data_IF_971874227918
#
_entry.id   IF_971874227918
#
_cell.length_a   1.000
_cell.length_b   1.000
_cell.length_c   1.000
_cell.angle_alpha   90.00
_cell.angle_beta   90.00
_cell.angle_gamma   90.00
#
_symmetry.space_group_name_H-M   'P 1'
#
loop_
_entity.id
_entity.type
_entity.pdbx_description
1 polymer ?
#
# COMPACT_ATOMS: atom_id res chain seq x y z
N UNK A 1 -68.56 -21.89 -35.78
CA UNK A 1 -68.46 -21.86 -34.31
C UNK A 1 -67.77 -20.68 -33.54
N UNK A 2 -67.99 -20.27 -32.88
CA UNK A 2 -67.57 -18.75 -32.45
C UNK A 2 -66.68 -19.53 -30.99
N UNK A 3 -65.67 -18.93 -30.94
CA UNK A 3 -65.03 -18.69 -29.69
C UNK A 3 -63.99 -17.99 -29.41
N UNK A 4 -63.56 -16.59 -29.25
CA UNK A 4 -62.94 -15.57 -29.32
C UNK A 4 -62.35 -15.20 -27.00
N UNK A 5 -60.80 -15.55 -27.24
CA UNK A 5 -60.87 -14.86 -25.59
C UNK A 5 -59.78 -14.38 -26.01
N UNK A 6 -59.95 -12.88 -25.53
CA UNK A 6 -59.65 -12.12 -24.47
C UNK A 6 -58.45 -11.39 -24.25
N UNK A 7 -57.85 -10.18 -23.93
CA UNK A 7 -56.33 -10.24 -24.00
C UNK A 7 -56.99 -8.93 -22.49
N UNK A 8 -56.37 -9.15 -21.39
CA UNK A 8 -56.62 -8.13 -20.65
C UNK A 8 -55.17 -7.23 -20.81
N UNK A 9 -54.96 -6.23 -21.25
CA UNK A 9 -53.90 -5.44 -20.57
C UNK A 9 -54.47 -4.37 -19.39
N UNK A 10 -53.32 -4.73 -18.94
CA UNK A 10 -53.23 -4.11 -17.29
C UNK A 10 -52.75 -2.47 -17.65
N UNK A 11 -53.72 -1.42 -17.81
CA UNK A 11 -52.96 -0.06 -17.78
C UNK A 11 -52.46 0.29 -15.85
N UNK A 12 -51.18 0.59 -16.27
CA UNK A 12 -50.69 1.31 -15.39
C UNK A 12 -51.13 3.44 -15.03
N UNK A 13 -52.04 3.64 -14.07
CA UNK A 13 -51.99 5.08 -13.97
C UNK A 13 -51.08 5.36 -13.19
N UNK A 14 -50.38 6.49 -13.75
CA UNK A 14 -49.70 7.23 -12.65
C UNK A 14 -49.95 8.29 -11.77
N UNK A 15 -49.65 8.15 -10.39
CA UNK A 15 -49.86 8.39 -9.54
C UNK A 15 -49.53 9.76 -9.16
N UNK A 16 -49.47 11.09 -9.62
CA UNK A 16 -48.52 12.44 -9.25
C UNK A 16 -48.37 13.09 -8.28
N UNK A 17 -48.13 12.27 -7.59
CA UNK A 17 -48.18 13.07 -6.38
C UNK A 17 -47.39 14.70 -6.25
N UNK A 18 -48.21 15.80 -6.50
CA UNK A 18 -47.77 17.01 -6.33
C UNK A 18 -47.44 17.30 -4.97
N UNK A 19 -45.89 17.54 -4.88
CA UNK A 19 -45.43 17.92 -2.94
C UNK A 19 -45.45 20.11 -3.52
N UNK A 20 -46.68 20.47 -2.54
CA UNK A 20 -45.88 21.88 -2.51
C UNK A 20 -45.10 22.20 -1.39
N UNK A 21 -43.97 22.51 -1.92
CA UNK A 21 -42.97 23.50 -1.25
C UNK A 21 -43.60 24.92 -1.02
N UNK A 22 -44.11 24.87 0.30
CA UNK A 22 -43.92 26.40 1.32
C UNK A 22 -42.73 26.21 1.73
N UNK A 23 -41.70 27.42 0.81
CA UNK A 23 -40.75 28.22 2.04
C UNK A 23 -39.82 29.34 1.59
N UNK A 24 -40.59 30.09 1.30
CA UNK A 24 -40.30 31.57 1.11
C UNK A 24 -38.90 32.37 2.30
N UNK A 25 -37.66 31.87 1.62
CA UNK A 25 -36.41 32.63 2.40
C UNK A 25 -36.41 34.29 0.97
N UNK A 26 -36.34 35.30 0.88
CA UNK A 26 -36.05 36.54 0.53
C UNK A 26 -34.62 36.58 0.68
N UNK A 27 -33.88 36.30 -0.31
CA UNK A 27 -32.76 36.88 -0.13
C UNK A 27 -32.52 38.42 -0.69
N UNK A 28 -31.75 38.91 0.00
CA UNK A 28 -31.67 40.43 0.09
C UNK A 28 -30.43 40.26 -1.29
N UNK A 29 -30.98 41.07 -2.44
CA UNK A 29 -30.02 41.51 -3.36
C UNK A 29 -29.22 42.88 -3.00
N UNK A 30 -27.21 42.98 -2.94
CA UNK A 30 -27.04 44.40 -2.19
C UNK A 30 -27.03 44.78 -3.41
N UNK A 31 -27.13 46.48 -4.03
CA UNK A 31 -26.72 46.98 -5.07
C UNK A 31 -25.43 46.90 -5.71
N UNK A 32 -25.62 46.83 -7.38
CA UNK A 32 -24.15 47.04 -7.79
C UNK A 32 -23.48 48.97 -7.56
N UNK A 33 -22.67 48.26 -7.61
CA UNK A 33 -21.51 49.44 -7.80
C UNK A 33 -20.04 49.75 -7.09
N UNK A 34 -19.28 49.38 -8.69
CA UNK A 34 -17.56 50.32 -8.45
C UNK A 34 -16.97 49.34 -9.33
N UNK A 35 -16.79 49.73 -10.60
CA UNK A 35 -15.89 49.26 -11.98
C UNK A 35 -14.46 49.63 -10.78
N UNK A 36 -13.41 49.10 -10.42
CA UNK A 36 -11.94 49.13 -10.92
C UNK A 36 -11.27 48.35 -11.69
N UNK A 37 -10.93 48.84 -12.44
CA UNK A 37 -9.84 48.87 -13.82
C UNK A 37 -8.60 47.98 -12.99
N UNK A 38 -8.23 47.20 -12.81
CA UNK A 38 -6.94 46.38 -12.64
C UNK A 38 -6.59 45.63 -13.99
N UNK A 39 -5.14 46.17 -13.94
CA UNK A 39 -4.51 45.88 -14.90
C UNK A 39 -3.62 44.64 -15.02
N UNK A 40 -3.61 43.83 -16.37
CA UNK A 40 -3.00 42.52 -16.13
C UNK A 40 -1.22 42.80 -15.82
N UNK A 41 -0.77 42.17 -14.96
CA UNK A 41 0.80 41.76 -14.72
C UNK A 41 0.44 39.91 -14.64
N UNK A 42 1.07 39.51 -14.99
CA UNK A 42 1.05 37.91 -14.48
C UNK A 42 1.69 37.69 -13.44
N UNK A 43 1.95 36.89 -12.51
CA UNK A 43 2.21 36.75 -11.59
C UNK A 43 1.53 35.23 -10.68
N UNK A 44 1.87 33.98 -11.21
CA UNK A 44 1.16 32.64 -10.26
C UNK A 44 1.73 32.74 -8.92
N UNK A 45 1.17 33.14 -8.36
CA UNK A 45 0.76 33.18 -6.80
C UNK A 45 0.06 32.66 -6.02
N UNK A 46 -0.27 31.50 -5.52
CA UNK A 46 -0.64 30.73 -5.15
C UNK A 46 -1.70 31.60 -3.61
N UNK A 47 -3.21 31.92 -4.03
CA UNK A 47 -3.48 32.57 -3.04
C UNK A 47 -3.99 31.55 -1.71
N UNK A 48 -3.59 31.63 -0.55
CA UNK A 48 -4.05 30.58 0.19
C UNK A 48 -4.79 31.57 0.99
N UNK A 49 -6.52 31.38 1.60
CA UNK A 49 -7.56 31.70 1.36
C UNK A 49 -7.20 31.27 2.96
N UNK A 50 -7.01 31.94 3.78
CA UNK A 50 -7.20 32.24 4.90
C UNK A 50 -9.08 32.22 5.67
N UNK A 51 -9.74 31.35 6.31
CA UNK A 51 -10.85 31.20 6.60
C UNK A 51 -11.05 31.45 8.53
N UNK A 52 -10.97 32.42 8.79
CA UNK A 52 -11.10 32.86 10.26
C UNK A 52 -12.43 32.68 10.57
N UNK A 53 -12.56 31.42 11.60
CA UNK A 53 -13.53 30.45 12.19
C UNK A 53 -13.77 31.08 13.86
N UNK A 54 -14.39 32.35 13.63
CA UNK A 54 -14.82 32.27 15.03
C UNK A 54 -15.60 31.18 16.27
N UNK A 55 -15.06 30.43 17.47
CA UNK A 55 -15.54 29.63 18.10
C UNK A 55 -16.43 30.55 18.86
N UNK A 56 -17.52 30.14 19.10
CA UNK A 56 -18.25 30.65 19.76
C UNK A 56 -18.27 29.63 21.15
N UNK A 57 -17.77 29.78 22.57
CA UNK A 57 -18.28 29.04 23.54
C UNK A 57 -19.63 28.93 24.05
N UNK A 58 -20.13 27.41 24.20
CA UNK A 58 -21.50 27.63 24.60
C UNK A 58 -21.10 26.58 25.18
N UNK A 59 -21.60 27.21 26.85
CA UNK A 59 -21.34 26.00 27.93
C UNK A 59 -22.60 25.12 27.75
N UNK A 60 -22.04 23.69 28.67
CA UNK A 60 -22.72 22.82 28.37
C UNK A 60 -22.27 22.19 29.62
N UNK A 61 -23.07 22.61 31.16
CA UNK A 61 -23.24 22.26 32.21
C UNK A 61 -24.31 20.95 32.12
N UNK A 62 -24.18 19.61 32.49
CA UNK A 62 -24.80 18.27 32.89
C UNK A 62 -24.30 17.22 33.53
N UNK A 63 -24.70 17.13 35.18
CA UNK A 63 -25.06 16.38 35.77
C UNK A 63 -24.29 15.21 35.81
N UNK A 64 -23.66 15.35 37.12
CA UNK A 64 -23.12 13.78 37.71
C UNK A 64 -24.12 12.89 38.27
N UNK A 65 -23.92 11.75 37.59
CA UNK A 65 -24.80 10.38 38.29
C UNK A 65 -23.79 9.52 38.69
N UNK A 66 -23.37 9.05 39.64
CA UNK A 66 -22.30 8.47 39.94
C UNK A 66 -22.90 6.83 39.56
N UNK A 67 -21.78 5.61 39.34
CA UNK A 67 -22.05 4.37 39.69
C UNK A 67 -20.60 4.03 39.91
N UNK A 68 -20.39 3.36 41.01
CA UNK A 68 -19.67 2.65 41.61
C UNK A 68 -19.63 1.47 41.22
N UNK A 69 -18.70 0.53 40.13
CA UNK A 69 -18.83 -0.81 39.90
C UNK A 69 -17.82 -1.27 41.04
N UNK A 70 -18.27 -2.16 41.65
CA UNK A 70 -17.11 -2.81 42.46
C UNK A 70 -16.73 -3.96 42.01
N UNK A 71 -15.61 -4.55 42.68
CA UNK A 71 -14.92 -6.11 42.17
C UNK A 71 -15.64 -7.00 43.46
N UNK A 72 -16.05 -7.73 42.00
CA UNK A 72 -16.30 -8.88 42.36
C UNK A 72 -15.70 -9.92 42.80
N UNK A 73 -14.84 -10.42 43.51
CA UNK A 73 -13.50 -11.53 43.23
C UNK A 73 -14.68 -13.10 43.37
N UNK A 74 -14.79 -14.08 42.60
CA UNK A 74 -14.99 -15.43 42.63
C UNK A 74 -14.63 -15.64 41.66
N UNK A 75 -13.95 -17.34 41.80
CA UNK A 75 -13.72 -17.67 42.91
C UNK A 75 -14.47 -18.96 42.66
N UNK A 76 -14.19 -20.48 42.00
CA UNK A 76 -14.37 -21.70 41.39
C UNK A 76 -13.58 -22.64 40.80
N UNK A 77 -12.32 -23.30 40.69
CA UNK A 77 -13.10 -24.66 41.37
C UNK A 77 -13.56 -25.38 40.26
N UNK A 78 -12.41 -26.26 39.62
CA UNK A 78 -12.66 -27.01 38.83
C UNK A 78 -11.54 -28.14 38.35
N UNK A 79 -11.60 -29.36 39.03
CA UNK A 79 -10.52 -30.80 39.24
C UNK A 79 -10.86 -30.94 37.70
N UNK A 80 -9.56 -31.70 37.14
CA UNK A 80 -9.59 -32.20 36.15
C UNK A 80 -8.69 -33.23 36.51
N UNK A 81 -9.12 -34.85 36.14
CA UNK A 81 -8.89 -36.07 36.52
C UNK A 81 -7.24 -36.53 35.88
N UNK A 82 -6.40 -36.79 36.31
CA UNK A 82 -5.41 -37.92 35.92
C UNK A 82 -5.95 -39.05 35.68
N UNK A 83 -5.36 -39.65 34.20
CA UNK A 83 -5.54 -40.54 34.03
C UNK A 83 -3.75 -41.11 33.87
N UNK A 84 -3.60 -42.00 35.11
CA UNK A 84 -2.65 -43.26 34.96
C UNK A 84 -2.33 -43.84 33.73
N UNK A 85 -1.21 -44.43 33.28
CA UNK A 85 -1.35 -45.71 32.42
C UNK A 85 0.41 -46.31 32.99
N UNK A 86 0.50 -47.61 33.14
CA UNK A 86 1.47 -47.59 33.78
C UNK A 86 2.33 -48.75 32.92
N UNK A 87 3.80 -48.74 32.76
CA UNK A 87 4.91 -49.22 32.49
C UNK A 87 4.58 -50.59 31.63
N UNK A 88 5.83 -50.84 30.91
CA UNK A 88 6.82 -51.82 30.94
C UNK A 88 8.11 -51.37 30.31
N UNK A 89 9.38 -51.25 30.96
CA UNK A 89 10.31 -52.61 30.54
C UNK A 89 11.17 -52.54 29.35
N UNK A 90 12.29 -52.59 28.90
CA UNK A 90 13.47 -52.74 30.07
C UNK A 90 15.22 -52.46 28.86
N UNK A 91 16.07 -52.10 29.59
CA UNK A 91 17.53 -53.06 29.33
C UNK A 91 18.65 -51.56 29.29
N UNK A 92 19.09 -51.66 30.24
CA UNK A 92 21.11 -51.48 30.45
C UNK A 92 21.50 -50.46 29.48
N UNK A 93 22.46 -50.28 30.38
CA UNK A 93 24.23 -49.96 29.98
C UNK A 93 24.89 -48.37 30.23
N UNK A 94 26.26 -48.70 30.72
CA UNK A 94 26.10 -47.96 31.81
C UNK A 94 27.13 -46.71 31.72
N UNK A 95 27.41 -45.94 33.29
CA UNK A 95 28.32 -45.19 34.04
C UNK A 95 29.36 -44.43 33.38
N UNK A 96 29.60 -43.08 33.25
CA UNK A 96 30.76 -42.47 34.07
C UNK A 96 30.05 -41.04 34.26
N UNK A 97 30.28 -40.63 35.34
CA UNK A 97 31.26 -40.08 36.90
C UNK A 97 31.97 -38.96 36.51
N UNK A 98 31.61 -37.84 37.03
CA UNK A 98 32.67 -37.16 37.56
C UNK A 98 31.96 -36.17 38.59
N UNK A 99 32.57 -36.03 39.60
CA UNK A 99 32.07 -35.47 41.50
C UNK A 99 32.85 -34.13 41.77
N UNK A 100 32.05 -33.30 42.31
CA UNK A 100 32.58 -32.51 43.14
C UNK A 100 32.85 -31.16 42.34
N UNK A 101 32.27 -29.86 43.00
CA UNK A 101 33.15 -28.85 44.37
C UNK A 101 31.99 -28.11 44.10
N UNK A 102 31.62 -27.79 45.47
CA UNK A 102 31.44 -25.82 45.99
C UNK A 102 30.58 -25.34 46.28
N UNK A 103 30.23 -25.33 47.38
CA UNK A 103 28.57 -24.27 47.59
C UNK A 103 29.93 -23.32 48.61
N UNK A 104 29.80 -22.29 48.78
CA UNK A 104 29.21 -21.25 49.72
C UNK A 104 28.66 -19.81 49.87
N UNK A 105 27.52 -19.73 50.43
CA UNK A 105 26.83 -18.81 50.97
C UNK A 105 27.16 -17.68 51.19
N UNK A 106 27.34 -16.52 51.14
CA UNK A 106 26.88 -15.53 52.69
C UNK A 106 25.93 -13.82 51.89
N UNK A 107 25.16 -13.50 52.92
CA UNK A 107 24.22 -12.20 52.95
C UNK A 107 25.23 -11.09 52.62
N UNK A 108 24.28 -9.68 52.68
CA UNK A 108 23.97 -8.94 53.07
C UNK A 108 23.61 -7.90 52.67
N UNK A 109 21.92 -7.26 53.18
CA UNK A 109 21.79 -5.88 52.71
C UNK A 109 22.81 -4.62 52.75
N UNK A 110 22.21 -3.94 51.87
CA UNK A 110 23.28 -2.55 51.70
C UNK A 110 22.02 -1.52 51.44
N UNK A 111 21.91 -0.51 51.65
CA UNK A 111 20.79 0.40 51.32
C UNK A 111 21.52 1.51 50.51
N UNK A 112 21.03 1.72 49.87
CA UNK A 112 21.22 3.25 49.06
C UNK A 112 20.88 4.71 49.56
N UNK A 113 21.67 5.16 50.06
CA UNK A 113 21.29 6.44 50.24
C UNK A 113 21.42 7.07 49.21
N UNK A 114 20.17 8.35 49.13
CA UNK A 114 20.47 9.73 48.56
C UNK A 114 21.39 10.94 49.34
N UNK A 115 21.84 11.84 48.47
CA UNK A 115 22.53 12.96 48.78
C UNK A 115 23.10 13.63 48.49
N UNK A 116 22.37 14.38 47.16
CA UNK A 116 22.70 16.05 47.48
C UNK A 116 24.54 16.35 47.35
N UNK A 117 23.96 16.88 45.84
CA UNK A 117 24.65 18.47 45.72
C UNK A 117 26.31 18.63 45.95
N UNK A 118 26.60 19.66 45.36
CA UNK A 118 28.37 20.11 45.04
C UNK A 118 28.18 20.73 43.96
N UNK A 119 27.29 22.06 43.45
CA UNK A 119 27.93 23.29 43.02
C UNK A 119 30.14 23.09 42.92
N UNK A 120 30.31 23.09 41.73
CA UNK A 120 31.44 24.04 41.43
C UNK A 120 31.73 24.00 39.60
N UNK A 121 31.59 25.08 38.89
CA UNK A 121 31.85 25.32 37.75
C UNK A 121 33.15 26.92 38.49
N UNK A 122 33.93 27.11 37.16
CA UNK A 122 34.59 26.41 35.94
C UNK A 122 36.61 26.97 36.58
N UNK A 123 37.28 25.84 35.87
CA UNK A 123 38.81 26.21 35.99
C UNK A 123 39.26 26.30 34.60
N UNK A 124 39.48 27.37 34.18
CA UNK A 124 39.54 27.99 32.80
C UNK A 124 41.33 27.92 33.03
N UNK A 125 41.60 26.65 31.52
CA UNK A 125 43.02 26.61 31.37
C UNK A 125 43.13 26.93 29.42
N UNK A 126 43.71 28.17 29.44
CA UNK A 126 43.72 28.50 28.40
C UNK A 126 45.16 27.26 27.93
N UNK A 127 44.09 26.95 26.34
CA UNK A 127 45.49 26.31 25.46
C UNK A 127 45.41 26.99 24.55
N UNK A 128 46.66 27.91 24.33
CA UNK A 128 47.81 28.77 22.89
C UNK A 128 48.19 27.56 22.35
N UNK A 129 47.86 27.41 21.18
CA UNK A 129 48.46 26.53 20.09
C UNK A 129 48.29 27.12 18.83
N UNK A 130 49.61 28.04 18.67
CA UNK A 130 49.78 28.72 17.42
C UNK A 130 50.07 27.58 16.23
N UNK A 131 49.71 27.57 14.83
CA UNK A 131 50.36 27.00 13.60
C UNK A 131 50.85 27.77 13.11
N UNK A 132 52.08 27.67 12.71
CA UNK A 132 53.28 28.01 12.38
C UNK A 132 53.59 27.36 10.82
N UNK A 133 53.24 27.78 10.24
CA UNK A 133 53.97 27.14 8.34
C UNK A 133 53.92 26.09 7.91
N UNK A 134 53.30 25.64 6.72
CA UNK A 134 54.17 25.45 5.53
C UNK A 134 53.51 25.86 3.78
N UNK A 135 54.07 27.02 3.66
CA UNK A 135 53.64 26.81 1.53
C UNK A 135 53.49 25.71 0.47
N UNK A 136 52.68 25.46 0.15
CA UNK A 136 52.88 25.04 -1.41
C UNK A 136 52.34 26.04 -2.42
N UNK A 137 52.93 26.34 -3.36
CA UNK A 137 53.41 27.24 -4.39
C UNK A 137 52.85 26.40 -5.78
N UNK A 138 51.88 27.47 -6.63
CA UNK A 138 51.83 27.35 -7.83
C UNK A 138 52.14 26.02 -8.33
N UNK A 139 51.00 25.72 -10.03
CA UNK A 139 51.02 25.57 -11.07
C UNK A 139 49.71 25.46 -11.76
N UNK A 140 49.86 25.29 -12.77
CA UNK A 140 48.98 24.73 -14.22
C UNK A 140 47.55 25.43 -14.13
N UNK A 141 47.73 26.72 -14.75
CA UNK A 141 46.93 27.27 -15.51
C UNK A 141 46.93 26.50 -16.84
N UNK A 142 45.37 25.69 -17.11
CA UNK A 142 44.95 25.57 -18.41
C UNK A 142 44.08 25.96 -19.27
N UNK A 143 44.57 26.67 -19.98
CA UNK A 143 43.58 26.88 -21.43
C UNK A 143 42.28 26.60 -21.64
N UNK A 144 41.50 27.29 -21.89
CA UNK A 144 39.98 26.81 -22.92
C UNK A 144 40.35 26.54 -24.01
N UNK A 145 40.01 25.58 -24.68
CA UNK A 145 39.49 24.77 -25.72
C UNK A 145 38.20 24.87 -26.23
N UNK A 146 38.09 26.15 -27.87
CA UNK A 146 36.76 26.07 -28.26
C UNK A 146 36.03 25.29 -28.96
N UNK A 147 35.07 25.36 -29.29
CA UNK A 147 34.12 24.72 -30.20
C UNK A 147 34.70 24.21 -31.29
N UNK A 148 33.94 22.94 -31.37
CA UNK A 148 34.61 21.92 -32.53
C UNK A 148 33.35 22.17 -33.92
N UNK A 149 33.59 22.63 -35.00
CA UNK A 149 32.99 22.71 -35.87
C UNK A 149 32.48 21.31 -36.33
N UNK A 150 31.40 21.01 -36.74
CA UNK A 150 31.38 19.37 -37.85
C UNK A 150 31.29 20.07 -39.34
N UNK A 151 31.92 19.72 -39.94
CA UNK A 151 32.06 19.73 -41.31
C UNK A 151 31.72 18.98 -41.91
N UNK A 152 30.35 19.03 -42.55
CA UNK A 152 30.37 17.79 -43.91
C UNK A 152 30.98 17.43 -45.30
N UNK A 153 31.54 16.68 -45.09
CA UNK A 153 31.53 16.27 -46.26
C UNK A 153 31.55 14.82 -46.92
N UNK A 154 30.68 14.29 -47.97
CA UNK A 154 30.09 13.27 -48.78
C UNK A 154 31.35 12.16 -48.93
N UNK A 155 30.98 11.07 -48.81
CA UNK A 155 31.98 10.14 -49.86
C UNK A 155 30.94 8.79 -49.90
N UNK A 156 30.08 8.88 -51.23
CA UNK A 156 30.12 7.99 -51.98
C UNK A 156 30.86 6.56 -52.16
N UNK A 157 30.33 6.00 -52.10
CA UNK A 157 30.92 4.31 -52.40
C UNK A 157 29.77 3.62 -52.58
N UNK A 158 29.60 3.37 -53.96
CA UNK A 158 28.72 2.01 -54.35
C UNK A 158 28.88 0.58 -54.10
N UNK A 159 27.73 0.17 -53.51
CA UNK A 159 27.78 -1.37 -52.88
C UNK A 159 26.31 -1.72 -53.65
N UNK A 160 26.71 -1.90 -55.18
CA UNK A 160 25.60 -3.07 -56.01
C UNK A 160 25.80 -4.35 -55.71
N UNK A 161 24.71 -5.01 -55.66
CA UNK A 161 25.01 -6.40 -56.14
C UNK A 161 25.40 -7.43 -54.70
N UNK A 162 24.28 -7.89 -53.74
CA UNK A 162 23.74 -9.13 -53.41
C UNK A 162 22.44 -9.17 -53.64
N UNK A 163 21.84 -10.22 -54.59
CA UNK A 163 20.86 -11.26 -54.65
C UNK A 163 20.73 -12.12 -53.49
N UNK A 164 19.13 -12.21 -53.28
CA UNK A 164 18.05 -13.17 -53.39
C UNK A 164 19.09 -14.38 -52.49
N UNK A 165 18.45 -13.82 -50.55
CA UNK A 165 17.98 -15.13 -50.30
C UNK A 165 16.78 -15.15 -49.44
N UNK A 166 15.69 -15.15 -50.18
CA UNK A 166 13.98 -15.21 -49.86
C UNK A 166 14.21 -16.59 -48.93
N UNK A 167 14.38 -16.64 -47.63
CA UNK A 167 14.40 -17.60 -46.29
C UNK A 167 14.38 -17.15 -44.98
N UNK A 168 12.87 -17.99 -44.67
CA UNK A 168 12.48 -18.33 -43.56
C UNK A 168 12.35 -16.89 -42.82
N UNK A 169 11.22 -17.92 -41.69
CA UNK A 169 10.55 -17.26 -40.23
C UNK A 169 9.52 -16.12 -39.91
N UNK A 170 8.74 -16.02 -41.54
CA UNK A 170 7.49 -16.00 -41.35
C UNK A 170 6.86 -16.55 -40.29
N UNK A 171 7.02 -16.84 -39.16
CA UNK A 171 6.82 -17.54 -38.36
C UNK A 171 4.82 -17.07 -38.41
N UNK A 172 4.36 -17.64 -39.30
CA UNK A 172 2.92 -17.34 -39.04
C UNK A 172 2.18 -17.11 -37.53
N UNK A 173 1.74 -15.64 -37.26
CA UNK A 173 1.37 -15.98 -36.27
C UNK A 173 -0.46 -15.99 -36.79
N UNK A 174 -0.49 -17.08 -36.64
CA UNK A 174 -2.09 -17.32 -36.92
C UNK A 174 -2.38 -16.63 -35.73
N UNK A 175 -3.23 -15.78 -36.04
CA UNK A 175 -4.06 -14.83 -35.20
C UNK A 175 -5.59 -15.73 -34.91
N UNK A 176 -5.25 -16.74 -33.64
CA UNK A 176 -6.21 -17.47 -33.37
C UNK A 176 -7.12 -16.74 -33.08
N UNK A 177 -8.46 -16.16 -33.67
CA UNK A 177 -9.43 -15.38 -33.51
C UNK A 177 -10.20 -16.78 -33.42
N UNK A 178 -10.27 -17.12 -32.13
CA UNK A 178 -10.49 -17.98 -30.91
C UNK A 178 -11.62 -17.37 -30.71
N UNK A 179 -13.11 -16.98 -31.20
CA UNK A 179 -14.21 -16.52 -30.95
C UNK A 179 -14.67 -17.76 -29.57
N UNK A 180 -14.68 -16.81 -28.39
CA UNK A 180 -14.96 -18.31 -27.49
C UNK A 180 -16.56 -18.07 -27.70
N UNK A 181 -17.31 -19.52 -27.61
CA UNK A 181 -18.72 -19.40 -27.61
C UNK A 181 -19.45 -18.63 -26.87
N UNK A 182 -20.06 -17.45 -27.18
CA UNK A 182 -20.57 -16.29 -26.81
C UNK A 182 -21.36 -16.36 -25.02
N UNK A 183 -21.92 -18.11 -25.32
CA UNK A 183 -23.11 -18.23 -24.30
C UNK A 183 -22.71 -18.29 -22.93
N UNK A 184 -21.00 -18.47 -22.82
CA UNK A 184 -21.03 -18.44 -21.27
C UNK A 184 -19.98 -17.46 -20.93
N UNK A 185 -19.37 -16.25 -21.24
CA UNK A 185 -18.86 -15.59 -21.10
C UNK A 185 -19.53 -14.61 -19.82
N UNK A 186 -18.53 -14.22 -18.87
CA UNK A 186 -19.04 -13.41 -18.01
C UNK A 186 -19.27 -12.07 -18.29
N UNK A 187 -20.61 -11.44 -17.95
CA UNK A 187 -20.61 -9.48 -18.18
C UNK A 187 -20.15 -9.14 -16.97
N UNK A 188 -19.49 -8.04 -17.53
CA UNK A 188 -19.63 -7.14 -16.41
C UNK A 188 -20.47 -6.16 -15.68
N UNK A 189 -20.55 -6.15 -14.15
CA UNK A 189 -22.39 -5.30 -14.01
C UNK A 189 -21.58 -3.90 -13.72
N UNK A 190 -20.92 -3.17 -14.15
CA UNK A 190 -20.75 -2.27 -14.74
C UNK A 190 -20.33 -1.24 -16.06
N UNK A 191 -19.91 -1.90 -17.03
CA UNK A 191 -19.82 -2.18 -18.28
C UNK A 191 -21.12 -2.71 -19.36
N UNK A 192 -21.34 -3.53 -18.30
CA UNK A 192 -22.63 -4.60 -19.28
C UNK A 192 -22.15 -5.19 -20.64
N UNK A 193 -21.00 -5.38 -20.70
CA UNK A 193 -19.85 -6.11 -21.98
C UNK A 193 -19.63 -7.87 -21.07
N UNK A 194 -19.83 -8.64 -22.21
CA UNK A 194 -19.11 -10.27 -21.76
C UNK A 194 -17.40 -9.54 -21.38
N UNK A 195 -16.62 -10.50 -20.82
CA UNK A 195 -15.48 -10.11 -20.91
C UNK A 195 -14.62 -11.22 -20.62
N UNK A 196 -13.40 -12.00 -21.05
CA UNK A 196 -12.95 -13.17 -20.49
C UNK A 196 -12.47 -12.93 -19.43
N UNK A 197 -12.62 -14.53 -18.61
CA UNK A 197 -12.47 -15.03 -17.45
C UNK A 197 -11.11 -13.99 -17.03
N UNK A 198 -9.92 -14.04 -17.44
CA UNK A 198 -9.20 -13.40 -16.96
C UNK A 198 -8.84 -11.64 -16.35
N UNK A 199 -10.15 -10.90 -16.70
CA UNK A 199 -10.08 -9.76 -16.75
C UNK A 199 -10.66 -9.43 -15.50
N UNK A 200 -11.26 -10.43 -15.03
CA UNK A 200 -12.07 -10.27 -13.75
C UNK A 200 -10.93 -10.00 -12.61
N UNK A 201 -10.70 -9.90 -11.67
CA UNK A 201 -10.15 -9.80 -10.51
C UNK A 201 -10.70 -11.40 -9.39
N UNK A 202 -9.72 -11.97 -9.02
CA UNK A 202 -9.99 -12.99 -8.33
C UNK A 202 -10.33 -12.64 -6.88
N UNK A 203 -11.26 -12.87 -6.63
CA UNK A 203 -11.93 -13.06 -5.09
C UNK A 203 -11.78 -14.10 -4.44
N UNK A 204 -11.52 -14.50 -2.84
CA UNK A 204 -11.29 -15.18 -2.18
C UNK A 204 -12.38 -15.78 -1.74
N UNK A 205 -13.72 -15.33 -1.66
CA UNK A 205 -15.05 -15.39 -0.75
C UNK A 205 -15.61 -16.21 -1.91
N UNK A 206 -15.64 -16.25 -3.25
CA UNK A 206 -16.88 -16.78 -4.21
C UNK A 206 -16.31 -17.99 -5.00
N UNK A 207 -17.43 -18.74 -4.98
CA UNK A 207 -17.32 -20.46 -5.47
C UNK A 207 -16.81 -20.13 -6.73
N UNK A 208 -16.39 -19.40 -7.50
CA UNK A 208 -16.37 -18.68 -9.20
C UNK A 208 -15.00 -18.00 -8.95
N UNK A 209 -15.04 -17.56 -7.71
CA UNK A 209 -13.22 -17.16 -6.79
C UNK A 209 -13.04 -15.75 -7.74
N UNK A 210 -14.22 -15.15 -8.46
CA UNK A 210 -14.18 -13.86 -9.37
C UNK A 210 -15.13 -13.02 -8.75
N UNK A 211 -14.87 -11.34 -9.21
CA UNK A 211 -15.49 -10.09 -9.14
C UNK A 211 -16.43 -9.94 -10.06
N UNK A 212 -17.54 -9.64 -9.19
CA UNK A 212 -18.89 -9.38 -10.86
C UNK A 212 -18.65 -8.44 -11.56
N UNK A 213 -17.29 -7.21 -11.22
CA UNK A 213 -16.99 -5.70 -11.83
C UNK A 213 -15.73 -6.03 -12.65
N UNK A 214 -15.27 -5.49 -14.08
CA UNK A 214 -13.92 -6.16 -14.80
C UNK A 214 -12.92 -5.42 -13.98
N UNK A 215 -11.60 -5.70 -14.44
CA UNK A 215 -10.53 -5.23 -13.72
C UNK A 215 -10.28 -3.68 -14.29
N UNK A 216 -10.63 -3.46 -15.62
CA UNK A 216 -11.21 -1.86 -16.37
C UNK A 216 -11.97 -1.27 -14.95
N UNK A 217 -13.12 -2.05 -14.99
CA UNK A 217 -13.75 -0.58 -14.37
C UNK A 217 -13.59 -0.60 -12.95
N UNK A 218 -13.00 -1.82 -12.68
CA UNK A 218 -12.50 -1.17 -11.11
C UNK A 218 -11.06 -0.43 -10.89
N UNK A 219 -10.50 -0.70 -12.18
CA UNK A 219 -9.43 0.55 -12.23
C UNK A 219 -9.46 1.91 -12.27
N UNK A 220 -10.74 2.38 -13.13
CA UNK A 220 -11.57 3.49 -12.88
C UNK A 220 -12.29 3.84 -11.51
N UNK A 221 -12.97 2.71 -11.15
CA UNK A 221 -13.34 3.23 -9.39
C UNK A 221 -12.33 3.59 -8.26
N UNK A 222 -11.49 2.76 -8.80
CA UNK A 222 -10.05 3.06 -7.70
C UNK A 222 -9.43 4.11 -8.09
N UNK A 223 -9.33 5.19 -9.87
CA UNK A 223 -8.58 5.71 -9.61
C UNK A 223 -9.26 7.22 -9.05
N UNK A 224 -10.81 7.10 -9.55
CA UNK A 224 -11.94 8.01 -8.97
C UNK A 224 -11.52 8.22 -7.42
N UNK A 225 -11.47 6.78 -6.84
CA UNK A 225 -11.11 7.43 -4.69
C UNK A 225 -9.84 8.03 -4.56
N UNK A 226 -8.85 7.77 -5.40
CA UNK A 226 -7.48 7.95 -5.11
C UNK A 226 -7.78 9.82 -5.61
N UNK A 227 -8.42 10.10 -6.38
CA UNK A 227 -8.62 11.40 -7.18
C UNK A 227 -7.04 11.51 -7.64
N UNK A 228 -6.81 10.44 -8.81
CA UNK A 228 -5.36 9.99 -9.65
C UNK A 228 -6.15 10.68 -11.04
N UNK A 229 -5.15 11.52 -11.61
CA UNK A 229 -5.35 11.54 -12.95
C UNK A 229 -5.67 10.33 -13.91
N UNK A 230 -6.89 9.92 -14.50
CA UNK A 230 -7.54 8.55 -14.92
C UNK A 230 -7.14 8.19 -16.34
N UNK A 231 -6.08 9.73 -17.24
CA UNK A 231 -5.17 9.22 -18.57
C UNK A 231 -6.61 8.55 -19.35
N UNK A 232 -6.30 7.60 -19.80
CA UNK A 232 -7.03 6.70 -20.73
C UNK A 232 -8.19 5.90 -19.88
N UNK A 233 -8.03 5.82 -18.96
CA UNK A 233 -9.49 5.66 -18.28
C UNK A 233 -10.60 6.43 -18.11
N UNK A 234 -10.41 7.59 -18.59
CA UNK A 234 -12.02 8.27 -18.94
C UNK A 234 -12.19 7.97 -19.92
N UNK A 235 -12.15 7.71 -20.94
CA UNK A 235 -12.63 7.08 -22.18
C UNK A 235 -13.99 6.60 -21.68
N UNK A 236 -14.68 6.59 -22.62
CA UNK A 236 -16.48 5.61 -22.53
C UNK A 236 -15.83 4.13 -23.30
N UNK A 237 -16.95 3.61 -22.55
CA UNK A 237 -16.62 2.16 -23.30
C UNK A 237 -16.53 1.59 -24.71
N UNK A 238 -17.07 2.64 -25.60
CA UNK A 238 -16.97 2.28 -27.13
C UNK A 238 -15.33 2.92 -27.98
N UNK A 239 -15.61 4.17 -27.01
CA UNK A 239 -14.37 4.98 -27.68
C UNK A 239 -13.28 4.12 -26.83
N UNK A 240 -12.92 3.63 -26.07
CA UNK A 240 -11.90 2.68 -25.63
C UNK A 240 -11.97 1.33 -26.31
N UNK A 241 -12.69 0.99 -26.80
CA UNK A 241 -12.92 -0.42 -27.98
C UNK A 241 -12.33 0.27 -29.58
N UNK A 242 -12.53 1.06 -29.51
CA UNK A 242 -12.17 1.96 -30.98
C UNK A 242 -11.01 2.16 -30.79
N UNK A 243 -10.35 2.47 -29.94
CA UNK A 243 -8.85 2.31 -29.42
C UNK A 243 -7.86 0.88 -28.54
N UNK A 244 -8.85 -0.05 -29.35
CA UNK A 244 -8.77 -1.72 -28.87
C UNK A 244 -6.63 -1.85 -29.02
N UNK A 245 -6.37 -2.19 -28.24
CA UNK A 245 -4.70 -2.90 -28.68
C UNK A 245 -4.64 -4.50 -27.62
N UNK A 246 -3.88 -5.00 -28.74
CA UNK A 246 -3.24 -6.50 -28.56
C UNK A 246 -2.52 -6.47 -27.71
N UNK A 247 -3.04 -6.79 -26.73
CA UNK A 247 -2.01 -7.35 -25.38
C UNK A 247 -0.76 -8.33 -26.27
N UNK A 248 0.57 -7.87 -25.46
CA UNK A 248 1.57 -8.48 -26.54
C UNK A 248 2.09 -9.62 -25.62
N UNK A 249 1.25 -10.25 -24.36
CA UNK A 249 1.65 -11.56 -23.45
C UNK A 249 0.68 -12.66 -23.67
N UNK A 250 -0.66 -12.19 -23.73
CA UNK A 250 -1.66 -12.90 -24.09
C UNK A 250 -2.68 -12.83 -25.49
N UNK A 251 -2.01 -12.14 -26.85
CA UNK A 251 -2.54 -11.47 -28.03
C UNK A 251 -3.77 -11.39 -27.86
N UNK A 252 -4.45 -11.49 -27.10
CA UNK A 252 -6.41 -10.82 -27.27
C UNK A 252 -6.17 -9.53 -27.23
N UNK A 253 -7.16 -9.15 -28.06
CA UNK A 253 -7.55 -7.51 -28.40
C UNK A 253 -8.25 -7.32 -27.20
N UNK A 254 -7.79 -6.05 -26.75
CA UNK A 254 -8.66 -5.74 -25.20
C UNK A 254 -8.80 -4.01 -25.50
N UNK A 255 -9.91 -3.35 -25.16
CA UNK A 255 -10.26 -1.84 -24.78
C UNK A 255 -8.82 -1.15 -23.88
N UNK A 256 -8.85 -0.09 -24.40
CA UNK A 256 -7.54 0.38 -23.52
C UNK A 256 -7.37 0.56 -22.36
N UNK A 257 -9.38 0.96 -21.78
CA UNK A 257 -8.51 0.67 -20.03
C UNK A 257 -7.75 -0.25 -19.60
N UNK A 258 -7.99 -1.76 -20.33
CA UNK A 258 -7.96 -3.27 -19.98
C UNK A 258 -6.46 -3.34 -19.82
N UNK A 259 -5.61 -1.74 -20.18
CA UNK A 259 -4.02 -1.80 -20.43
C UNK A 259 -3.57 -0.87 -19.10
N UNK A 260 -2.54 -0.59 -18.58
CA UNK A 260 -1.94 0.20 -17.33
C UNK A 260 -1.50 1.69 -17.97
N UNK A 261 -1.62 2.67 -17.16
CA UNK A 261 -1.22 4.16 -17.41
C UNK A 261 0.44 3.94 -17.63
N UNK A 262 1.09 4.44 -18.63
CA UNK A 262 2.57 4.23 -18.31
C UNK A 262 3.44 5.21 -19.03
N UNK A 263 3.50 6.42 -18.37
CA UNK A 263 3.76 8.17 -18.95
C UNK A 263 5.12 8.09 -19.04
N UNK A 264 5.63 7.11 -19.60
CA UNK A 264 6.88 7.26 -20.23
C UNK A 264 6.89 6.68 -21.77
N UNK A 265 5.87 6.53 -21.91
CA UNK A 265 5.65 6.21 -23.40
C UNK A 265 4.72 7.55 -23.99
N UNK A 266 5.05 7.94 -25.16
CA UNK A 266 4.40 8.75 -25.79
C UNK A 266 2.54 8.91 -26.22
N UNK A 267 2.36 7.24 -26.02
CA UNK A 267 0.69 6.82 -25.94
C UNK A 267 0.15 6.91 -24.73
N UNK A 268 1.03 6.69 -23.64
CA UNK A 268 1.07 6.48 -22.27
C UNK A 268 0.25 5.44 -21.47
N UNK A 269 0.56 4.44 -22.54
CA UNK A 269 -0.48 3.31 -22.35
C UNK A 269 0.64 2.12 -22.47
N UNK A 270 0.42 0.28 -21.37
CA UNK A 270 1.37 -0.47 -21.72
C UNK A 270 0.75 -1.00 -22.76
N UNK A 271 1.79 -1.80 -22.89
CA UNK A 271 1.49 -2.90 -24.19
C UNK A 271 1.42 -4.10 -23.25
N UNK A 272 1.30 -4.62 -22.07
CA UNK A 272 0.70 -5.83 -21.63
C UNK A 272 -0.88 -5.30 -20.42
N UNK A 273 -1.64 -5.72 -21.14
CA UNK A 273 -2.98 -5.82 -19.99
C UNK A 273 -2.87 -6.28 -18.95
N UNK A 274 -3.70 -5.67 -17.96
CA UNK A 274 -3.83 -5.84 -16.53
C UNK A 274 -3.64 -6.91 -16.03
N UNK A 275 -4.46 -8.02 -16.65
CA UNK A 275 -4.79 -9.09 -16.02
C UNK A 275 -3.47 -9.78 -16.74
N UNK A 276 -3.06 -9.84 -17.73
CA UNK A 276 -1.46 -10.61 -17.63
C UNK A 276 -0.28 -9.78 -16.80
N UNK A 277 -0.34 -8.59 -16.68
CA UNK A 277 0.60 -7.85 -15.81
C UNK A 277 0.63 -8.66 -14.22
N UNK A 278 -0.76 -8.65 -14.00
CA UNK A 278 -1.18 -9.46 -12.52
C UNK A 278 -0.64 -11.11 -12.28
N UNK A 279 -0.69 -11.19 -13.54
CA UNK A 279 -0.24 -12.86 -13.69
C UNK A 279 1.41 -12.60 -13.57
N UNK A 280 2.00 -11.91 -14.53
CA UNK A 280 3.46 -12.39 -14.50
C UNK A 280 3.88 -11.51 -13.62
N UNK A 281 2.82 -10.47 -12.44
CA UNK A 281 3.83 -10.39 -10.61
C UNK A 281 3.35 -11.64 -9.97
N UNK A 282 2.67 -12.25 -9.94
CA UNK A 282 2.27 -13.15 -9.19
C UNK A 282 3.45 -14.82 -9.87
N UNK A 283 3.69 -14.82 -11.02
CA UNK A 283 4.56 -15.88 -11.19
C UNK A 283 5.88 -15.27 -11.33
N UNK A 284 6.11 -14.08 -11.28
CA UNK A 284 7.28 -14.37 -10.46
C UNK A 284 8.04 -15.27 -8.83
N UNK A 285 7.54 -16.40 -9.67
CA UNK A 285 7.76 -17.61 -8.49
C UNK A 285 9.11 -17.18 -7.76
N UNK A 286 8.29 -17.08 -6.03
CA UNK A 286 9.49 -16.24 -5.47
C UNK A 286 10.83 -16.80 -5.13
N UNK A 287 11.36 -16.13 -6.09
CA UNK A 287 13.01 -17.18 -6.29
C UNK A 287 13.30 -17.74 -5.48
N UNK A 288 13.89 -18.93 -5.13
CA UNK A 288 14.17 -19.33 -3.92
C UNK A 288 15.38 -18.93 -4.28
N UNK A 289 16.20 -18.59 -2.78
CA UNK A 289 17.18 -17.64 -2.82
C UNK A 289 18.34 -19.16 -2.86
N UNK A 290 19.06 -18.82 -4.24
CA UNK A 290 20.07 -19.90 -4.15
C UNK A 290 20.95 -19.64 -2.89
N UNK A 291 21.28 -20.95 -2.80
CA UNK A 291 22.35 -20.99 -1.27
C UNK A 291 23.61 -20.93 -1.62
N UNK A 292 23.98 -20.56 -3.08
CA UNK A 292 24.96 -20.77 -3.78
C UNK A 292 25.83 -18.85 -3.41
N UNK A 293 26.67 -19.06 -2.92
CA UNK A 293 27.61 -18.06 -2.66
C UNK A 293 27.36 -16.83 -3.98
N UNK A 294 26.96 -15.75 -3.45
CA UNK A 294 26.90 -14.62 -4.06
C UNK A 294 28.45 -13.32 -4.04
N UNK A 295 28.53 -12.88 -5.31
CA UNK A 295 29.42 -11.36 -5.18
C UNK A 295 28.78 -10.32 -4.81
N UNK A 296 29.71 -9.54 -3.68
CA UNK A 296 28.99 -8.13 -3.43
C UNK A 296 28.80 -7.42 -4.59
N UNK A 297 28.36 -6.53 -4.90
CA UNK A 297 28.66 -5.65 -5.64
C UNK A 297 29.26 -4.03 -5.66
N UNK A 298 29.61 -3.93 -3.96
CA UNK A 298 30.22 -2.93 -3.40
C UNK A 298 31.27 -3.32 -3.16
N UNK A 299 31.31 -3.99 -2.13
CA UNK A 299 32.59 -5.17 -1.49
C UNK A 299 33.65 -5.92 -2.51
N UNK A 300 32.86 -6.51 -3.53
CA UNK A 300 33.56 -7.55 -4.37
C UNK A 300 33.69 -9.06 -3.74
N UNK A 301 33.53 -9.11 -2.29
CA UNK A 301 34.12 -10.41 -1.69
C UNK A 301 33.03 -11.24 -2.03
N UNK A 302 33.12 -12.43 -2.12
CA UNK A 302 32.12 -13.68 -2.34
C UNK A 302 31.44 -14.10 -0.38
N UNK A 303 30.31 -13.88 -0.54
CA UNK A 303 29.58 -14.25 0.71
C UNK A 303 28.77 -15.07 0.56
N UNK A 304 28.21 -15.73 1.83
CA UNK A 304 27.45 -17.00 1.40
C UNK A 304 25.77 -15.93 1.48
N UNK A 305 24.74 -16.82 0.61
CA UNK A 305 23.40 -16.45 0.65
C UNK A 305 22.61 -15.71 2.03
N UNK A 306 23.50 -16.04 3.15
CA UNK A 306 22.58 -15.86 4.68
C UNK A 306 23.08 -14.49 5.19
N UNK A 307 24.35 -14.07 4.50
CA UNK A 307 25.08 -12.13 4.61
C UNK A 307 24.49 -11.39 3.41
N UNK A 308 23.28 -11.84 3.00
CA UNK A 308 22.58 -10.80 1.43
C UNK A 308 21.00 -10.63 2.46
N UNK A 309 20.43 -9.45 2.41
CA UNK A 309 18.94 -9.65 2.45
C UNK A 309 18.41 -10.45 1.49
N UNK A 310 17.14 -10.89 1.86
CA UNK A 310 16.22 -11.49 1.08
C UNK A 310 15.40 -10.33 0.09
N UNK A 311 15.34 -9.99 -0.97
CA UNK A 311 14.16 -9.24 -2.02
C UNK A 311 13.79 -10.08 -3.37
N UNK A 312 12.44 -10.48 -3.35
CA UNK A 312 11.64 -10.91 -4.04
C UNK A 312 12.04 -10.51 -5.58
N UNK A 313 12.14 -8.85 -5.58
CA UNK A 313 12.03 -8.33 -6.83
C UNK A 313 13.59 -8.45 -7.45
N UNK A 314 14.33 -9.31 -6.74
CA UNK A 314 15.74 -9.25 -7.90
C UNK A 314 15.66 -11.06 -8.26
N UNK A 315 16.28 -10.95 -9.51
CA UNK A 315 16.34 -12.60 -10.60
C UNK A 315 17.11 -13.46 -9.13
N UNK A 316 17.90 -13.23 -8.02
CA UNK A 316 18.37 -14.05 -7.25
C UNK A 316 17.59 -14.42 -5.82
N UNK A 317 16.53 -13.74 -5.77
CA UNK A 317 16.11 -13.19 -4.64
C UNK A 317 16.41 -12.73 -3.63
N UNK A 318 17.54 -12.66 -3.52
CA UNK A 318 18.43 -11.28 -2.69
C UNK A 318 19.18 -10.36 -3.32
N UNK A 319 19.64 -9.43 -2.12
CA UNK A 319 20.21 -8.31 -2.74
C UNK A 319 21.70 -7.99 -3.00
N UNK A 320 21.82 -7.04 -4.54
CA UNK A 320 22.99 -7.18 -4.41
C UNK A 320 24.70 -6.93 -3.83
N UNK A 321 23.68 -6.48 -2.98
CA UNK A 321 25.10 -5.77 -2.26
C UNK A 321 24.86 -6.57 -0.70
N UNK A 322 25.79 -7.09 0.24
CA UNK A 322 26.04 -7.88 1.40
C UNK A 322 25.21 -6.53 2.71
N UNK A 323 24.46 -7.37 3.47
CA UNK A 323 24.20 -6.95 4.93
C UNK A 323 24.94 -5.66 5.42
N UNK A 324 26.61 -5.42 5.48
CA UNK A 324 27.57 -4.95 5.99
C UNK A 324 27.49 -3.82 5.02
N UNK A 325 27.91 -3.77 3.65
CA UNK A 325 27.67 -2.89 2.74
C UNK A 325 26.09 -1.96 3.04
N UNK A 326 25.06 -2.37 2.99
CA UNK A 326 24.19 -1.72 3.32
C UNK A 326 23.89 -0.95 4.44
N UNK A 327 24.30 -1.52 5.58
CA UNK A 327 24.49 -0.98 6.84
C UNK A 327 25.35 0.30 6.99
N UNK A 328 26.64 0.50 6.04
CA UNK A 328 27.49 1.37 5.37
C UNK A 328 26.92 2.30 5.11
N UNK A 329 26.07 1.76 4.22
CA UNK A 329 25.10 2.84 3.19
C UNK A 329 24.60 3.46 3.71
N UNK A 330 23.59 3.58 4.84
CA UNK A 330 22.80 3.77 5.95
C UNK A 330 23.35 4.74 6.26
N UNK A 331 24.60 4.40 7.38
CA UNK A 331 25.11 5.64 8.02
C UNK A 331 25.76 7.03 7.14
N UNK A 332 26.21 6.03 6.12
CA UNK A 332 26.78 7.60 5.27
C UNK A 332 25.87 8.34 4.58
N UNK A 333 24.69 7.51 4.25
CA UNK A 333 23.63 8.48 3.86
C UNK A 333 22.88 9.09 5.32
N UNK A 334 22.81 8.76 6.50
CA UNK A 334 22.69 9.48 7.24
C UNK A 334 23.79 10.64 7.66
N UNK A 335 24.91 9.95 7.46
CA UNK A 335 26.06 11.48 7.80
C UNK A 335 25.68 12.36 6.99
N UNK A 336 25.45 12.30 5.40
CA UNK A 336 25.12 13.17 4.84
C UNK A 336 24.16 14.46 4.88
N UNK A 337 22.69 13.69 5.38
CA UNK A 337 21.71 14.46 5.82
C UNK A 337 22.18 15.13 7.04
N UNK A 338 22.96 14.48 7.82
CA UNK A 338 23.49 15.48 9.48
C UNK A 338 24.40 16.59 8.93
N UNK A 339 24.78 16.18 7.65
CA UNK A 339 26.02 17.41 7.39
C UNK A 339 25.90 18.32 6.27
N UNK A 340 24.78 18.19 5.67
CA UNK A 340 24.31 19.28 4.98
C UNK A 340 23.24 20.11 5.32
N UNK A 341 22.70 20.04 6.71
CA UNK A 341 22.01 20.78 8.17
C UNK A 341 20.36 20.66 7.69
N UNK A 342 20.47 19.92 6.51
CA UNK A 342 18.99 20.27 6.21
C UNK A 342 18.33 19.32 7.32
N UNK A 343 19.11 18.58 8.24
CA UNK A 343 18.42 17.91 9.73
C UNK A 343 18.50 18.78 10.81
N UNK A 344 18.53 20.28 10.61
CA UNK A 344 18.26 21.01 11.59
C UNK A 344 16.90 20.81 12.05
N UNK A 345 16.67 20.54 13.47
CA UNK A 345 15.84 20.00 13.98
C UNK A 345 14.44 21.60 14.22
N UNK A 346 13.48 21.62 13.25
CA UNK A 346 12.49 22.27 13.10
C UNK A 346 11.85 22.54 14.72
N UNK A 347 11.84 23.59 15.52
CA UNK A 347 10.68 23.15 16.89
C UNK A 347 9.60 22.54 16.27
N UNK A 348 8.70 23.09 15.16
CA UNK A 348 7.82 22.27 14.81
C UNK A 348 7.68 21.53 12.91
N UNK A 349 6.60 20.76 13.25
CA UNK A 349 6.38 20.09 12.00
C UNK A 349 5.11 19.63 11.48
N UNK A 350 4.50 20.45 10.49
CA UNK A 350 3.75 19.94 10.01
C UNK A 350 2.64 18.67 9.61
N UNK A 351 1.81 18.26 10.23
CA UNK A 351 1.38 16.57 10.25
C UNK A 351 -0.06 16.78 8.93
N UNK A 352 0.85 16.32 7.94
CA UNK A 352 -0.48 15.84 6.61
C UNK A 352 -1.42 15.41 6.65
N UNK A 353 -2.34 14.64 8.18
CA UNK A 353 -3.21 14.19 8.20
C UNK A 353 -4.46 15.02 8.67
N UNK A 354 -4.02 16.11 9.58
CA UNK A 354 -4.94 17.13 10.64
C UNK A 354 -4.47 18.70 9.81
N UNK A 355 -3.21 19.03 8.75
CA UNK A 355 -3.15 19.94 8.74
C UNK A 355 -2.68 21.09 9.47
N UNK A 356 -2.12 20.18 10.65
CA UNK A 356 -1.77 21.69 11.99
C UNK A 356 0.21 21.27 11.72
N UNK A 357 0.16 22.42 12.37
CA UNK A 357 1.53 22.58 12.55
C UNK A 357 1.78 22.45 14.20
N UNK A 358 2.62 21.64 14.79
CA UNK A 358 2.16 20.76 16.14
C UNK A 358 4.33 21.18 16.19
N UNK A 359 4.24 20.86 17.31
CA UNK A 359 5.69 20.44 18.02
C UNK A 359 6.19 19.33 17.28
N UNK A 360 7.79 18.91 17.55
CA UNK A 360 8.35 17.50 17.07
C UNK A 360 7.94 16.49 18.08
N UNK A 361 8.30 17.09 19.11
CA UNK A 361 7.61 15.86 20.46
C UNK A 361 6.40 15.32 20.42
N UNK A 362 5.35 15.77 19.05
CA UNK A 362 4.09 15.39 19.01
C UNK A 362 4.43 14.15 17.94
N UNK A 363 5.55 13.49 17.20
CA UNK A 363 5.40 12.84 16.07
C UNK A 363 6.45 12.02 16.75
N UNK A 364 6.71 10.52 15.75
CA UNK A 364 7.09 9.20 16.74
C UNK A 364 8.19 9.71 15.89
N UNK A 365 9.39 8.73 16.27
CA UNK A 365 10.71 8.84 15.72
C UNK A 365 10.74 7.87 14.58
N UNK A 366 11.06 7.87 13.45
CA UNK A 366 10.90 6.86 12.03
C UNK A 366 12.50 7.26 12.19
N UNK A 367 13.54 5.72 11.88
CA UNK A 367 14.61 5.70 11.16
C UNK A 367 14.33 5.67 9.54
N UNK A 368 15.08 6.13 9.00
CA UNK A 368 15.08 6.68 7.47
C UNK A 368 14.32 7.42 7.09
N UNK A 369 13.23 8.37 7.72
CA UNK A 369 12.59 9.54 6.84
C UNK A 369 13.79 10.67 7.09
N UNK A 370 13.53 11.32 6.11
CA UNK A 370 14.20 12.26 5.69
C UNK A 370 14.47 13.17 7.04
N UNK A 371 13.71 13.65 7.84
CA UNK A 371 13.60 14.51 9.41
C UNK A 371 13.67 13.67 10.36
N UNK A 372 14.12 12.61 10.34
CA UNK A 372 14.20 11.25 11.68
C UNK A 372 12.42 10.71 12.13
N UNK A 373 11.58 11.81 11.70
CA UNK A 373 10.11 12.43 12.31
C UNK A 373 9.09 11.37 11.18
N UNK A 374 8.01 10.74 12.19
CA UNK A 374 6.63 10.43 11.18
C UNK A 374 6.03 11.83 10.40
N UNK A 375 5.45 11.71 9.59
CA UNK A 375 4.61 12.66 8.74
C UNK A 375 3.71 13.11 9.21
N UNK A 376 3.55 12.07 10.03
CA UNK A 376 1.37 12.30 10.85
C UNK A 376 1.98 12.16 12.32
N UNK A 377 1.19 12.98 13.14
CA UNK A 377 1.59 13.20 14.74
C UNK A 377 0.89 12.19 15.46
N UNK A 378 1.08 11.98 16.68
CA UNK A 378 0.84 10.77 17.42
C UNK A 378 -0.28 10.56 18.06
N UNK A 379 -1.24 11.91 17.74
CA UNK A 379 -2.71 11.78 17.65
C UNK A 379 -3.24 10.99 16.59
N UNK A 380 -3.18 11.43 15.34
CA UNK A 380 -3.16 10.85 13.97
C UNK A 380 -3.03 9.04 14.30
N UNK A 381 -2.00 9.43 14.65
CA UNK A 381 -1.66 7.71 14.14
C UNK A 381 -2.24 6.95 15.17
N UNK A 382 -2.65 7.54 16.66
CA UNK A 382 -3.77 6.53 18.04
C UNK A 382 -5.30 6.54 17.23
N UNK A 383 -5.64 7.45 16.59
CA UNK A 383 -6.92 7.83 16.14
C UNK A 383 -7.09 6.70 15.14
N UNK A 384 -5.88 6.92 14.27
CA UNK A 384 -6.31 5.16 12.93
C UNK A 384 -5.92 4.18 13.30
N UNK A 385 -5.35 4.10 14.50
CA UNK A 385 -4.68 2.38 14.89
C UNK A 385 -6.19 1.84 15.82
N UNK A 386 -6.58 2.83 16.95
CA UNK A 386 -8.34 2.47 17.23
C UNK A 386 -9.31 2.33 16.48
N UNK A 387 -9.45 3.10 14.86
CA UNK A 387 -10.21 2.52 14.00
C UNK A 387 -9.91 1.59 13.40
N UNK A 388 -8.87 1.16 13.04
CA UNK A 388 -8.43 -0.64 12.41
C UNK A 388 -8.85 -1.58 13.45
N UNK A 389 -7.93 -1.07 14.93
CA UNK A 389 -8.83 -2.32 15.90
C UNK A 389 -10.17 -2.36 15.97
N UNK A 390 -10.94 -1.31 15.95
CA UNK A 390 -12.68 -1.09 15.84
C UNK A 390 -12.87 -2.08 14.53
N UNK A 391 -12.35 -1.91 13.10
CA UNK A 391 -12.44 -2.30 12.47
C UNK A 391 -12.54 -3.93 12.30
N UNK A 392 -11.71 -4.48 12.94
CA UNK A 392 -11.49 -5.61 13.04
C UNK A 392 -11.99 -6.42 13.70
N UNK A 393 -12.16 -6.40 15.28
CA UNK A 393 -13.34 -6.58 15.85
C UNK A 393 -14.65 -6.38 15.46
N UNK A 394 -15.06 -5.45 14.77
CA UNK A 394 -16.53 -5.50 13.81
C UNK A 394 -16.25 -6.84 12.78
N UNK A 395 -15.84 -6.43 12.26
CA UNK A 395 -15.47 -7.58 11.16
C UNK A 395 -15.23 -9.24 11.87
N UNK A 396 -14.66 -9.31 13.16
CA UNK A 396 -14.36 -10.84 13.99
C UNK A 396 -15.66 -11.28 14.48
N UNK A 397 -16.27 -10.02 15.04
CA UNK A 397 -17.88 -10.28 15.26
C UNK A 397 -18.88 -10.30 14.12
N UNK A 398 -18.67 -10.16 13.39
CA UNK A 398 -19.71 -10.19 12.06
C UNK A 398 -19.63 -11.74 11.81
N UNK A 399 -18.05 -12.17 11.55
CA UNK A 399 -18.08 -13.91 10.97
C UNK A 399 -18.35 -14.45 12.33
N UNK A 400 -18.45 -14.13 13.50
CA UNK A 400 -18.99 -14.93 14.85
C UNK A 400 -20.58 -15.20 14.10
N UNK A 401 -21.29 -13.98 14.51
CA UNK A 401 -22.40 -13.82 14.29
C UNK A 401 -23.00 -14.75 12.85
N UNK A 402 -22.50 -14.37 11.87
CA UNK A 402 -22.24 -15.56 10.52
C UNK A 402 -22.52 -17.10 10.94
N UNK A 403 -21.41 -17.59 11.32
CA UNK A 403 -21.22 -18.82 11.84
C UNK A 403 -22.53 -19.26 13.25
N UNK A 404 -22.92 -18.46 14.19
CA UNK A 404 -24.01 -18.71 15.14
C UNK A 404 -24.89 -18.78 13.85
N UNK A 405 -25.68 -17.81 13.14
CA UNK A 405 -26.56 -18.21 12.34
C UNK A 405 -26.49 -19.43 11.24
N UNK A 406 -25.59 -20.08 10.67
CA UNK A 406 -25.03 -20.83 10.33
C UNK A 406 -25.39 -22.25 10.42
N UNK A 407 -25.22 -22.29 11.98
CA UNK A 407 -25.44 -24.15 12.77
C UNK A 407 -27.15 -23.39 13.27
N UNK A 408 -27.12 -22.32 13.20
CA UNK A 408 -29.23 -22.12 13.61
C UNK A 408 -29.96 -23.01 12.60
N UNK A 409 -29.48 -22.64 11.18
CA UNK A 409 -29.95 -23.50 9.77
C UNK A 409 -29.92 -24.41 9.61
N UNK A 410 -28.50 -25.18 9.63
CA UNK A 410 -28.27 -26.48 9.83
C UNK A 410 -29.32 -27.55 11.07
N UNK A 411 -29.55 -26.76 12.33
CA UNK A 411 -30.45 -27.52 12.76
C UNK A 411 -31.25 -27.45 12.79
N UNK A 412 -32.28 -26.11 11.91
CA UNK A 412 -33.75 -25.88 11.38
C UNK A 412 -33.55 -27.06 10.27
N UNK A 413 -32.64 -27.04 9.33
CA UNK A 413 -32.38 -28.22 8.30
C UNK A 413 -32.59 -29.62 8.74
N UNK A 414 -32.28 -29.96 10.15
CA UNK A 414 -32.17 -31.40 10.49
C UNK A 414 -33.49 -31.45 11.58
N UNK A 415 -34.04 -30.61 11.95
CA UNK A 415 -35.91 -30.50 12.22
C UNK A 415 -36.77 -30.62 11.04
N UNK A 416 -36.73 -29.95 10.20
CA UNK A 416 -37.41 -30.57 8.90
C UNK A 416 -37.13 -31.50 8.35
N UNK A 417 -36.10 -32.15 8.04
CA UNK A 417 -36.13 -33.88 7.30
C UNK A 417 -36.83 -34.83 8.50
N UNK A 418 -36.55 -34.68 9.75
CA UNK A 418 -37.10 -35.35 10.73
C UNK A 418 -38.52 -35.26 10.51
N UNK A 419 -39.23 -34.37 10.62
CA UNK A 419 -40.29 -34.18 10.06
C UNK A 419 -41.23 -33.99 9.02
N UNK A 420 -40.15 -34.51 7.89
CA UNK A 420 -40.32 -35.21 6.73
C UNK A 420 -40.33 -36.69 6.85
N UNK A 421 -39.37 -37.46 7.41
CA UNK A 421 -39.63 -38.57 7.86
C UNK A 421 -40.83 -39.18 8.56
N UNK A 422 -41.41 -38.53 9.50
CA UNK A 422 -42.19 -39.14 10.11
C UNK A 422 -43.56 -39.02 9.90
N UNK A 423 -44.14 -38.22 8.18
CA UNK A 423 -44.80 -38.53 7.59
C UNK A 423 -45.36 -39.35 6.64
N UNK A 424 -44.35 -40.68 6.60
CA UNK A 424 -44.68 -41.80 6.10
C UNK A 424 -45.98 -42.57 6.63
N UNK A 425 -47.19 -42.74 5.59
CA UNK A 425 -48.56 -43.53 5.74
C UNK A 425 -48.38 -44.92 6.30
#
# INVERSE_FOLDING_TARGET
>A
MNSRAASAGLLWTHNSASLQLKGSCLRLIPPEGSLHVARLLGGGGRVVRWIAGSVGESSLKNAAKGRTRGSGRSGKGGTVPTLSRRNSDSSLGPAHGTDLNGASELDVHGTRRNGEEGEAQPVLSEVKGEPKHAQRSAAAARTKAGPRLMTAESATTDRSSRASSEGSTNSRLRTVEASIPDSKAPVCIQCQRAKLPCDYQKIKSSSDKRADTCRACLAVIKARRLNQDMGHLKLDVDEAWARAKACTKCHHKKELRDFSVNKRRGDQVDYICRSCRSVSAKTLEPHVPTDAPQRCLKCQELKPASEYNRNIRHSTGLYASCKECLKEMARERQHRLEATGVYTPRESKFCWRCEVQKPISLFYKKRGAYDGLTSECKACISAEKKRKYRAKKMGANLIRIRKEEAIEDEDRGSERKEEAAGKQP
#
